data_IF_450090215923
#
_entry.id   IF_450090215923
#
_cell.length_a   1.000
_cell.length_b   1.000
_cell.length_c   1.000
_cell.angle_alpha   90.00
_cell.angle_beta   90.00
_cell.angle_gamma   90.00
#
_symmetry.space_group_name_H-M   'P 1'
#
loop_
_entity.id
_entity.type
_entity.pdbx_description
1 polymer ?
#
# COMPACT_ATOMS: atom_id res chain seq x y z
N UNK A 1 -14.92 34.55 -37.68
CA UNK A 1 -13.57 34.32 -37.67
C UNK A 1 -12.91 34.22 -36.25
N UNK A 2 -12.58 33.14 -36.03
CA UNK A 2 -12.12 32.38 -34.34
C UNK A 2 -10.98 33.03 -34.16
N UNK A 3 -10.53 34.08 -33.85
CA UNK A 3 -9.07 33.65 -33.07
C UNK A 3 -8.53 33.13 -32.43
N UNK A 4 -7.52 32.17 -33.29
CA UNK A 4 -6.95 31.30 -32.61
C UNK A 4 -5.87 31.86 -31.61
N UNK A 5 -5.71 31.43 -30.25
CA UNK A 5 -5.42 31.19 -29.16
C UNK A 5 -4.04 31.07 -28.98
N UNK A 6 -3.09 32.08 -29.01
CA UNK A 6 -1.66 31.55 -29.40
C UNK A 6 -1.34 30.59 -28.44
N UNK A 7 -0.60 29.29 -28.42
CA UNK A 7 -0.04 28.68 -27.37
C UNK A 7 1.01 29.42 -26.59
N UNK A 8 0.43 28.84 -24.97
CA UNK A 8 1.26 29.75 -23.85
C UNK A 8 2.77 28.98 -24.48
N UNK A 9 3.63 29.48 -23.88
CA UNK A 9 5.10 29.41 -23.77
C UNK A 9 5.41 28.11 -23.45
N UNK A 10 5.51 26.98 -24.35
CA UNK A 10 5.87 25.51 -23.67
C UNK A 10 7.03 25.46 -22.68
N UNK A 11 6.63 24.58 -21.74
CA UNK A 11 7.79 25.24 -20.13
C UNK A 11 9.05 23.94 -21.17
N UNK A 12 10.32 24.17 -20.65
CA UNK A 12 11.24 23.60 -21.08
C UNK A 12 11.02 21.85 -20.81
N UNK A 13 11.32 21.07 -21.37
CA UNK A 13 10.74 20.08 -21.06
C UNK A 13 12.47 19.20 -19.93
N UNK A 14 13.15 19.93 -20.48
CA UNK A 14 14.50 19.96 -19.09
C UNK A 14 14.49 20.25 -18.05
N UNK A 15 13.68 21.84 -18.44
CA UNK A 15 13.87 22.18 -17.11
C UNK A 15 12.90 21.35 -15.73
N UNK A 16 11.23 20.71 -16.71
CA UNK A 16 10.66 20.28 -15.74
C UNK A 16 11.50 18.90 -15.27
N UNK A 17 12.05 18.30 -16.16
CA UNK A 17 12.88 16.30 -15.94
C UNK A 17 14.25 17.03 -14.90
N UNK A 18 14.77 18.47 -14.39
CA UNK A 18 15.38 18.81 -13.70
C UNK A 18 14.62 19.01 -12.27
N UNK A 19 13.88 19.21 -12.50
CA UNK A 19 12.78 19.72 -11.15
C UNK A 19 12.32 18.07 -10.15
N UNK A 20 12.23 17.37 -11.10
CA UNK A 20 11.77 16.11 -10.61
C UNK A 20 13.05 16.00 -9.53
N UNK A 21 12.77 15.44 -8.50
CA UNK A 21 13.48 14.98 -7.38
C UNK A 21 14.15 13.10 -7.35
N UNK A 22 13.28 12.27 -8.38
CA UNK A 22 13.43 11.25 -8.76
C UNK A 22 15.17 11.20 -9.87
N UNK A 23 15.82 10.36 -9.37
CA UNK A 23 16.45 9.98 -10.75
C UNK A 23 16.41 9.37 -12.25
N UNK A 24 15.97 10.37 -13.04
CA UNK A 24 15.72 9.57 -14.58
C UNK A 24 16.87 9.24 -15.35
N UNK A 25 16.87 8.49 -15.85
CA UNK A 25 18.12 8.00 -17.15
C UNK A 25 16.84 7.99 -18.30
N UNK A 26 17.40 8.09 -19.94
CA UNK A 26 16.89 8.09 -21.28
C UNK A 26 18.01 6.90 -21.78
N UNK A 27 17.61 5.76 -21.93
CA UNK A 27 18.67 4.42 -22.41
C UNK A 27 18.16 4.72 -23.63
N UNK A 28 19.08 4.33 -24.73
CA UNK A 28 18.85 4.60 -26.43
C UNK A 28 18.92 2.54 -26.26
N UNK A 29 18.96 2.51 -27.72
CA UNK A 29 18.45 1.04 -28.16
C UNK A 29 19.94 0.46 -27.95
N UNK A 30 21.04 0.96 -28.25
CA UNK A 30 22.48 0.43 -27.42
C UNK A 30 22.72 0.38 -26.19
N UNK A 31 22.03 0.63 -25.18
CA UNK A 31 22.12 0.47 -23.92
C UNK A 31 23.03 1.35 -23.41
N UNK A 32 22.82 2.75 -24.28
CA UNK A 32 24.12 3.89 -23.81
C UNK A 32 22.95 4.88 -23.25
N UNK A 33 23.29 5.79 -22.11
CA UNK A 33 22.62 6.48 -21.73
C UNK A 33 22.32 8.09 -22.86
N UNK A 34 21.56 8.47 -22.63
CA UNK A 34 21.01 9.16 -23.83
C UNK A 34 21.00 10.76 -23.01
N UNK A 35 20.28 10.50 -21.93
CA UNK A 35 19.96 11.69 -21.06
C UNK A 35 20.19 11.44 -19.49
N UNK A 36 20.42 12.47 -18.67
CA UNK A 36 20.60 12.54 -17.25
C UNK A 36 20.01 13.47 -16.49
N UNK A 37 18.62 13.47 -15.75
CA UNK A 37 18.88 14.53 -14.81
C UNK A 37 19.90 15.09 -13.60
N UNK A 38 19.08 16.50 -12.93
CA UNK A 38 20.02 16.76 -12.13
C UNK A 38 19.92 15.80 -10.87
N UNK A 39 18.78 14.88 -10.86
CA UNK A 39 18.72 14.06 -9.56
C UNK A 39 19.61 12.57 -9.86
N UNK A 40 19.16 12.08 -11.19
CA UNK A 40 20.65 11.10 -11.54
C UNK A 40 21.69 11.34 -11.33
N UNK A 41 22.44 12.66 -11.25
CA UNK A 41 23.80 13.40 -11.36
C UNK A 41 24.06 12.75 -9.99
N UNK A 42 23.08 13.22 -9.01
CA UNK A 42 23.50 13.34 -7.83
C UNK A 42 22.99 11.66 -7.33
N UNK A 43 22.37 11.12 -7.47
CA UNK A 43 22.46 9.13 -7.03
C UNK A 43 23.69 8.22 -7.73
N UNK A 44 24.35 8.88 -8.72
CA UNK A 44 25.25 8.18 -9.53
C UNK A 44 27.01 8.75 -9.04
N UNK A 45 26.63 10.17 -7.83
CA UNK A 45 27.77 10.99 -7.70
C UNK A 45 28.69 11.07 -9.29
N UNK A 46 27.85 11.29 -10.24
CA UNK A 46 28.80 11.96 -11.35
C UNK A 46 27.73 12.67 -12.19
N UNK A 47 28.06 13.92 -13.53
CA UNK A 47 27.98 15.12 -14.04
C UNK A 47 26.87 14.06 -14.93
N UNK A 48 25.53 14.99 -15.54
CA UNK A 48 25.43 14.48 -16.57
C UNK A 48 25.72 13.79 -17.65
N UNK A 49 27.18 14.87 -18.20
CA UNK A 49 27.94 14.78 -19.41
C UNK A 49 28.86 14.09 -19.43
N UNK A 50 29.41 13.49 -18.21
CA UNK A 50 29.81 11.50 -18.06
C UNK A 50 29.29 10.75 -17.97
N UNK A 51 27.79 10.94 -18.08
CA UNK A 51 26.81 9.62 -18.34
C UNK A 51 26.50 9.75 -19.75
N UNK A 52 26.52 11.08 -19.83
CA UNK A 52 26.04 10.93 -21.67
C UNK A 52 26.76 10.03 -22.28
N UNK A 53 26.58 9.09 -23.21
CA UNK A 53 27.23 7.80 -24.07
C UNK A 53 27.77 6.92 -23.64
N UNK A 54 27.82 6.86 -22.43
CA UNK A 54 28.50 5.64 -21.92
C UNK A 54 27.38 5.03 -21.74
N UNK A 55 27.37 2.97 -21.20
CA UNK A 55 26.45 2.01 -21.33
C UNK A 55 26.11 2.26 -19.53
N UNK A 56 25.10 1.78 -19.58
CA UNK A 56 24.54 0.84 -18.23
C UNK A 56 25.41 0.80 -17.35
N UNK A 57 25.52 -0.39 -18.13
CA UNK A 57 26.73 -1.51 -17.95
C UNK A 57 28.13 -1.11 -17.57
N UNK A 58 28.46 0.07 -17.58
CA UNK A 58 29.18 0.79 -17.56
C UNK A 58 29.67 1.30 -15.23
N UNK A 59 28.32 1.25 -15.34
CA UNK A 59 27.26 2.00 -14.04
C UNK A 59 27.19 0.88 -12.54
N UNK A 60 26.46 -0.05 -13.76
CA UNK A 60 25.87 -1.08 -12.44
C UNK A 60 26.60 -2.68 -12.93
N UNK A 61 26.96 -3.62 -11.75
CA UNK A 61 27.10 -5.05 -12.32
C UNK A 61 25.80 -5.57 -13.14
N UNK A 62 26.29 -6.74 -13.91
CA UNK A 62 25.52 -7.13 -14.75
C UNK A 62 24.75 -7.98 -14.50
N UNK A 63 24.37 -8.30 -13.07
CA UNK A 63 23.57 -8.94 -12.13
C UNK A 63 22.34 -8.25 -11.60
N UNK A 64 22.68 -6.81 -12.06
CA UNK A 64 21.60 -5.90 -11.73
C UNK A 64 20.33 -5.87 -11.71
N UNK A 65 19.44 -6.32 -11.14
CA UNK A 65 17.69 -6.30 -11.44
C UNK A 65 17.50 -5.36 -12.37
N UNK A 66 18.00 -4.00 -12.81
CA UNK A 66 17.62 -2.75 -13.39
C UNK A 66 17.69 -4.03 -14.95
N UNK A 67 18.62 -4.34 -15.75
CA UNK A 67 19.13 -4.84 -16.77
C UNK A 67 17.52 -6.06 -17.30
N UNK A 68 17.41 -6.71 -15.72
CA UNK A 68 15.84 -7.36 -16.66
C UNK A 68 14.78 -6.84 -16.76
N UNK A 69 14.62 -5.31 -16.31
CA UNK A 69 13.42 -4.78 -16.04
C UNK A 69 13.17 -3.71 -17.55
N UNK A 70 14.61 -3.63 -17.95
CA UNK A 70 15.20 -2.54 -19.20
C UNK A 70 15.04 -4.18 -20.30
N UNK A 71 14.99 -5.22 -20.29
CA UNK A 71 14.83 -6.06 -20.89
C UNK A 71 13.20 -6.72 -20.85
N UNK A 72 12.28 -6.80 -19.92
CA UNK A 72 11.62 -6.73 -20.07
C UNK A 72 10.22 -5.91 -20.81
N UNK A 73 11.06 -5.04 -20.54
CA UNK A 73 9.96 -3.42 -21.10
C UNK A 73 10.34 -3.33 -22.72
N UNK A 74 11.87 -3.58 -23.68
CA UNK A 74 12.42 -3.98 -24.81
C UNK A 74 11.45 -5.02 -25.57
N UNK A 75 10.93 -6.03 -24.34
CA UNK A 75 10.35 -7.50 -25.09
C UNK A 75 8.84 -7.28 -25.21
N UNK A 76 8.19 -6.16 -25.21
CA UNK A 76 6.99 -5.58 -25.30
C UNK A 76 6.02 -5.22 -24.20
N UNK A 77 6.46 -5.08 -22.88
CA UNK A 77 6.07 -4.00 -21.96
C UNK A 77 6.24 -2.32 -21.97
N UNK A 78 4.56 -2.30 -22.04
CA UNK A 78 4.79 -0.63 -22.16
C UNK A 78 5.39 -0.15 -20.93
N UNK A 79 5.45 -0.44 -19.91
CA UNK A 79 5.63 -0.38 -18.64
C UNK A 79 6.42 -1.38 -16.81
N UNK A 80 7.06 -1.24 -16.10
CA UNK A 80 7.64 -2.08 -15.37
C UNK A 80 8.14 -1.19 -14.08
N UNK A 81 7.43 -1.62 -12.91
CA UNK A 81 7.65 -1.08 -11.33
C UNK A 81 8.51 -2.09 -10.76
N UNK A 82 9.15 -1.95 -10.34
CA UNK A 82 9.75 -2.73 -8.94
C UNK A 82 10.11 -2.46 -7.96
N UNK A 83 9.55 -2.62 -6.84
CA UNK A 83 9.82 -2.28 -5.40
C UNK A 83 10.66 -2.55 -4.62
N UNK A 84 11.52 -2.25 -3.57
CA UNK A 84 12.89 -2.42 -3.36
C UNK A 84 13.56 -3.58 -4.12
N UNK A 85 14.22 -2.49 -5.21
CA UNK A 85 15.54 -2.89 -5.95
C UNK A 85 16.57 -2.19 -4.79
N UNK A 86 17.50 -2.86 -4.74
CA UNK A 86 18.95 -3.03 -4.28
C UNK A 86 20.03 -2.66 -5.39
N UNK A 87 20.08 -1.34 -5.20
CA UNK A 87 21.62 -1.18 -6.17
C UNK A 87 22.95 -0.73 -5.59
N UNK A 88 23.99 -1.61 -5.44
CA UNK A 88 25.07 -1.47 -5.23
C UNK A 88 26.49 -1.31 -6.50
N UNK A 89 26.85 -0.44 -5.61
CA UNK A 89 28.38 -0.75 -6.90
C UNK A 89 29.57 0.11 -5.95
N UNK A 90 30.67 0.24 -5.84
CA UNK A 90 31.92 0.36 -5.06
C UNK A 90 31.81 2.11 -4.66
N UNK A 91 31.06 2.43 -5.88
CA UNK A 91 30.90 4.28 -6.27
C UNK A 91 29.97 4.94 -5.40
N UNK A 92 28.86 4.25 -5.69
CA UNK A 92 27.53 5.03 -4.61
C UNK A 92 27.13 4.27 -3.52
N UNK A 93 27.90 2.86 -3.40
CA UNK A 93 27.32 2.18 -2.21
C UNK A 93 25.85 1.60 -2.51
N UNK A 94 25.45 1.03 -1.32
CA UNK A 94 23.98 0.25 -1.33
C UNK A 94 23.06 1.26 -1.20
N UNK A 95 22.22 1.25 -2.30
CA UNK A 95 21.01 2.22 -2.51
C UNK A 95 19.80 1.45 -2.84
N UNK A 96 19.17 1.49 -1.90
CA UNK A 96 17.20 0.99 -2.02
C UNK A 96 16.47 1.89 -2.89
N UNK A 97 16.01 1.44 -4.06
CA UNK A 97 14.85 2.18 -4.72
C UNK A 97 13.78 1.15 -5.05
N UNK A 98 12.91 2.14 -5.40
CA UNK A 98 12.05 1.87 -6.30
C UNK A 98 11.88 2.32 -7.44
N UNK A 99 12.68 0.99 -8.92
CA UNK A 99 13.01 1.34 -9.95
C UNK A 99 11.63 0.97 -11.02
N UNK A 100 11.70 2.19 -11.78
CA UNK A 100 10.34 1.96 -12.89
C UNK A 100 11.19 2.20 -14.15
N UNK A 101 10.96 1.40 -15.44
CA UNK A 101 11.45 1.58 -16.44
C UNK A 101 9.71 1.75 -17.38
N UNK A 102 10.03 2.38 -18.11
CA UNK A 102 9.48 2.79 -19.44
C UNK A 102 9.85 2.99 -20.49
N UNK A 103 8.43 2.77 -21.56
CA UNK A 103 9.26 2.60 -23.29
C UNK A 103 9.15 4.19 -23.52
N UNK A 104 9.79 4.61 -24.53
CA UNK A 104 9.93 5.98 -25.01
C UNK A 104 9.05 5.93 -26.23
N UNK A 105 7.64 6.97 -25.69
CA UNK A 105 7.20 6.88 -27.16
C UNK A 105 8.07 7.47 -28.59
N UNK A 106 6.92 7.30 -29.56
CA UNK A 106 7.92 6.75 -30.58
C UNK A 106 9.40 6.00 -30.91
N UNK A 107 9.93 5.68 -29.82
CA UNK A 107 11.40 4.78 -29.91
C UNK A 107 11.15 3.52 -28.98
N UNK A 108 10.91 2.51 -30.12
CA UNK A 108 10.29 1.45 -29.28
C UNK A 108 11.87 0.76 -28.59
N UNK A 109 13.23 0.81 -28.50
CA UNK A 109 14.30 -0.16 -28.49
C UNK A 109 14.43 1.61 -27.13
N UNK A 110 14.40 2.48 -26.79
CA UNK A 110 14.34 3.77 -26.12
C UNK A 110 13.74 3.38 -24.64
N UNK A 111 14.40 3.20 -23.33
CA UNK A 111 14.01 3.14 -22.53
C UNK A 111 13.98 4.57 -21.32
N UNK A 112 12.87 4.76 -20.70
CA UNK A 112 13.17 5.79 -19.57
C UNK A 112 13.40 4.90 -18.22
N UNK A 113 14.05 5.16 -17.56
CA UNK A 113 14.74 4.59 -16.04
C UNK A 113 14.06 5.75 -15.03
N UNK A 114 13.27 5.46 -14.33
CA UNK A 114 13.36 6.11 -13.03
C UNK A 114 13.68 5.87 -11.73
N UNK A 115 14.08 6.53 -10.94
CA UNK A 115 14.88 5.43 -9.55
C UNK A 115 14.54 6.39 -8.23
N UNK A 116 13.24 5.88 -7.63
CA UNK A 116 12.99 6.49 -6.43
C UNK A 116 13.97 6.17 -5.35
N UNK A 117 14.61 6.87 -4.71
CA UNK A 117 15.13 6.45 -3.59
C UNK A 117 14.43 5.96 -2.52
N UNK A 118 14.41 5.16 -1.66
CA UNK A 118 13.95 4.75 -0.53
C UNK A 118 15.19 4.85 0.63
N UNK A 119 15.20 5.86 1.52
CA UNK A 119 16.26 5.71 3.13
C UNK A 119 15.92 4.63 3.46
N UNK A 120 17.38 3.95 3.69
CA UNK A 120 17.34 2.95 4.52
C UNK A 120 17.04 2.82 5.84
N UNK A 121 16.54 4.01 6.06
CA UNK A 121 15.82 4.27 7.64
C UNK A 121 14.59 3.85 7.28
N UNK A 122 13.90 3.94 5.96
CA UNK A 122 12.79 3.66 5.78
C UNK A 122 12.31 2.32 5.49
N UNK A 123 13.36 1.91 4.91
CA UNK A 123 13.41 0.42 4.66
C UNK A 123 13.28 -0.65 6.10
N UNK A 124 14.36 -0.65 6.30
CA UNK A 124 14.19 -0.76 7.69
C UNK A 124 13.61 -0.58 9.36
N UNK A 125 12.91 0.54 9.04
CA UNK A 125 11.69 0.76 10.06
C UNK A 125 10.20 -0.04 9.10
N UNK A 126 10.25 0.25 8.25
CA UNK A 126 8.76 -0.34 7.53
C UNK A 126 8.73 -1.91 7.88
N UNK A 127 9.92 -2.32 7.53
CA UNK A 127 9.84 -4.28 7.09
C UNK A 127 10.49 -4.79 8.68
N UNK A 128 11.22 -4.04 9.68
CA UNK A 128 11.41 -4.38 10.94
C UNK A 128 10.77 -3.60 11.98
N UNK A 129 10.32 -2.67 11.99
CA UNK A 129 8.92 -1.93 13.10
C UNK A 129 8.00 -2.73 12.66
N UNK A 130 7.49 -2.48 10.92
CA UNK A 130 6.05 -3.59 11.23
C UNK A 130 5.87 -4.99 11.68
N UNK A 131 7.28 -5.92 11.44
CA UNK A 131 7.15 -7.10 11.32
C UNK A 131 7.20 -7.32 12.99
N UNK A 132 8.35 -6.31 13.41
CA UNK A 132 8.52 -6.81 14.99
C UNK A 132 7.86 -5.87 16.05
N UNK A 133 7.09 -4.72 15.58
CA UNK A 133 6.02 -4.05 16.36
C UNK A 133 4.53 -5.23 16.47
N UNK A 134 4.60 -5.43 15.17
CA UNK A 134 3.53 -6.27 14.90
C UNK A 134 3.70 -7.82 15.95
N UNK A 135 5.06 -8.05 15.83
CA UNK A 135 5.02 -9.53 16.31
C UNK A 135 5.46 -9.47 17.82
N UNK A 136 5.93 -8.39 18.87
CA UNK A 136 5.95 -7.57 19.66
C UNK A 136 4.57 -7.66 20.47
N UNK A 137 3.35 -7.11 19.88
CA UNK A 137 2.35 -6.27 19.97
C UNK A 137 1.51 -7.62 19.99
N UNK A 138 1.64 -8.61 18.77
CA UNK A 138 1.30 -10.20 18.54
C UNK A 138 1.47 -11.36 20.00
N UNK A 139 2.31 -11.10 20.04
CA UNK A 139 3.10 -12.21 21.30
C UNK A 139 2.19 -11.87 22.45
N UNK A 140 2.11 -10.10 22.98
CA UNK A 140 1.74 -9.81 24.31
C UNK A 140 0.07 -10.07 24.02
N UNK A 141 -0.40 -9.58 22.44
CA UNK A 141 -1.31 -9.64 23.05
C UNK A 141 -2.36 -11.66 23.00
N UNK A 142 -2.01 -12.65 22.30
CA UNK A 142 -2.80 -13.02 22.61
C UNK A 142 -2.47 -14.08 24.06
N UNK A 143 -1.47 -13.92 24.31
CA UNK A 143 -0.82 -13.87 26.29
C UNK A 143 -1.91 -13.10 27.14
N UNK A 144 -2.27 -12.12 26.57
CA UNK A 144 -3.34 -10.82 27.64
C UNK A 144 -4.38 -11.19 27.32
N UNK A 145 -5.02 -11.49 25.76
CA UNK A 145 -6.20 -11.52 25.78
C UNK A 145 -6.95 -12.38 26.58
N UNK A 146 -6.94 -13.55 26.52
CA UNK A 146 -7.33 -14.44 27.44
C UNK A 146 -7.50 -14.39 28.86
N UNK A 147 -6.04 -13.79 29.40
CA UNK A 147 -6.13 -13.36 30.56
C UNK A 147 -6.72 -12.26 31.34
N UNK A 148 -6.98 -11.30 30.21
CA UNK A 148 -7.78 -9.91 30.48
C UNK A 148 -8.96 -10.08 30.38
N UNK A 149 -9.90 -10.62 29.16
CA UNK A 149 -11.20 -11.57 29.23
C UNK A 149 -11.23 -12.16 30.37
N UNK A 150 -10.78 -12.88 31.15
CA UNK A 150 -11.44 -13.86 32.20
C UNK A 150 -11.66 -12.65 33.52
N UNK A 151 -11.12 -12.36 33.73
CA UNK A 151 -11.45 -10.85 34.96
C UNK A 151 -12.59 -9.71 34.57
N UNK A 152 -12.63 -9.41 33.42
CA UNK A 152 -13.53 -9.04 33.03
C UNK A 152 -15.28 -9.21 32.89
N UNK A 153 -14.93 -10.90 32.03
CA UNK A 153 -16.16 -11.62 32.41
C UNK A 153 -16.55 -11.50 33.94
N UNK A 154 -15.56 -12.31 34.84
CA UNK A 154 -16.33 -11.67 36.01
C UNK A 154 -16.87 -10.42 36.90
N UNK A 155 -15.83 -9.43 36.30
CA UNK A 155 -16.21 -7.90 36.93
C UNK A 155 -17.74 -8.00 36.05
N UNK A 156 -18.17 -8.02 34.49
CA UNK A 156 -19.24 -7.71 34.13
C UNK A 156 -20.54 -8.77 34.66
N UNK A 157 -20.64 -10.39 35.12
CA UNK A 157 -21.29 -10.84 35.75
C UNK A 157 -21.54 -10.27 37.18
N UNK A 158 -20.70 -9.72 38.09
CA UNK A 158 -20.91 -9.20 39.18
C UNK A 158 -21.95 -8.15 38.70
N UNK A 159 -21.45 -6.82 37.95
CA UNK A 159 -22.35 -5.70 37.59
C UNK A 159 -24.05 -6.05 37.34
N UNK A 160 -24.02 -7.15 36.61
CA UNK A 160 -25.21 -7.77 36.21
C UNK A 160 -26.05 -8.34 37.05
N UNK A 161 -25.64 -9.01 38.45
CA UNK A 161 -25.86 -9.45 39.07
C UNK A 161 -26.41 -8.35 40.29
N UNK A 162 -25.73 -7.02 40.71
CA UNK A 162 -25.90 -5.72 41.00
C UNK A 162 -27.24 -5.53 40.37
N UNK A 163 -27.28 -5.12 39.20
CA UNK A 163 -28.43 -4.53 38.94
C UNK A 163 -29.28 -4.86 38.85
N UNK A 164 -29.74 -6.26 38.90
CA UNK A 164 -30.61 -6.97 39.31
C UNK A 164 -31.68 -6.61 40.66
N UNK A 165 -30.68 -6.30 41.62
CA UNK A 165 -30.89 -6.10 43.04
C UNK A 165 -31.22 -4.52 43.92
N UNK A 166 -29.90 -3.62 42.87
CA UNK A 166 -29.76 -1.84 42.73
C UNK A 166 -30.93 -1.60 42.95
N UNK A 167 -31.06 -0.43 43.90
CA UNK A 167 -32.07 0.99 43.39
C UNK A 167 -32.03 1.34 42.26
N UNK A 168 -32.97 2.05 42.04
CA UNK A 168 -32.97 2.46 40.53
C UNK A 168 -31.61 3.96 40.11
N UNK A 169 -31.31 4.11 40.75
CA UNK A 169 -30.37 5.05 41.22
C UNK A 169 -28.82 4.76 40.38
N UNK A 170 -28.68 3.44 41.25
CA UNK A 170 -27.64 2.40 41.50
C UNK A 170 -27.41 1.56 40.45
N UNK A 171 -28.29 1.54 39.20
CA UNK A 171 -28.49 0.83 38.22
C UNK A 171 -27.50 1.50 37.02
N UNK A 172 -27.67 2.90 36.82
CA UNK A 172 -26.72 3.62 35.72
C UNK A 172 -25.28 3.71 35.88
N UNK A 173 -25.01 3.33 37.21
CA UNK A 173 -23.54 2.82 37.68
C UNK A 173 -23.26 1.51 37.09
N UNK A 174 -24.17 0.36 37.70
CA UNK A 174 -23.53 -1.17 37.18
C UNK A 174 -23.99 -0.69 35.65
N UNK A 175 -24.75 -0.32 34.57
CA UNK A 175 -24.92 0.26 33.72
C UNK A 175 -23.21 0.33 32.65
N UNK A 176 -23.07 1.36 33.35
CA UNK A 176 -21.60 2.10 32.87
C UNK A 176 -20.47 0.84 33.09
N UNK A 177 -20.04 0.19 34.22
CA UNK A 177 -19.42 -1.02 34.19
C UNK A 177 -19.91 -2.19 32.99
N UNK A 178 -21.18 -2.64 32.85
CA UNK A 178 -20.95 -3.40 31.66
C UNK A 178 -20.47 -2.92 30.39
N UNK A 179 -21.04 -1.38 30.20
CA UNK A 179 -20.66 -0.72 29.34
C UNK A 179 -19.02 -0.65 28.66
N UNK A 180 -18.37 -0.36 29.50
CA UNK A 180 -17.28 -0.41 29.78
C UNK A 180 -16.11 -1.49 29.90
N UNK A 181 -16.79 -2.76 30.42
CA UNK A 181 -16.22 -4.07 30.37
C UNK A 181 -16.13 -4.29 28.99
N UNK A 182 -17.33 -3.99 28.68
CA UNK A 182 -17.58 -4.61 27.32
C UNK A 182 -16.61 -4.04 25.99
N UNK A 183 -16.62 -2.24 26.06
CA UNK A 183 -15.21 -1.96 25.32
C UNK A 183 -13.71 -2.38 25.75
N UNK A 184 -13.77 -2.95 26.50
CA UNK A 184 -12.25 -3.23 26.96
C UNK A 184 -12.03 -4.61 26.23
N UNK A 185 -13.24 -5.30 26.37
CA UNK A 185 -13.44 -7.02 25.40
C UNK A 185 -13.28 -6.73 24.12
N UNK A 186 -13.73 -5.74 23.45
CA UNK A 186 -13.60 -5.27 22.16
C UNK A 186 -12.33 -4.74 21.61
N UNK A 187 -11.75 -3.98 22.64
CA UNK A 187 -10.64 -3.92 22.72
C UNK A 187 -9.30 -4.92 22.16
N UNK A 188 -10.03 -5.53 22.96
CA UNK A 188 -8.82 -7.17 23.29
C UNK A 188 -8.63 -7.87 22.47
N UNK A 189 -10.32 -8.01 22.19
CA UNK A 189 -10.73 -8.71 20.83
C UNK A 189 -10.05 -8.36 19.16
N UNK A 190 -10.23 -6.86 19.06
CA UNK A 190 -9.28 -6.30 18.36
C UNK A 190 -7.64 -6.76 18.34
N UNK A 191 -6.99 -7.23 19.09
CA UNK A 191 -5.62 -7.55 19.57
C UNK A 191 -5.59 -8.73 19.17
N UNK A 192 -6.23 -9.57 19.67
CA UNK A 192 -6.31 -10.85 18.95
C UNK A 192 -6.41 -11.09 17.50
N UNK A 193 -6.88 -10.13 16.40
CA UNK A 193 -6.59 -10.37 15.10
C UNK A 193 -5.07 -10.26 15.05
N UNK A 194 -4.51 -9.66 15.55
CA UNK A 194 -2.95 -9.70 15.46
C UNK A 194 -2.15 -10.91 15.65
N UNK A 195 -2.56 -11.28 16.67
CA UNK A 195 -1.89 -12.85 17.11
C UNK A 195 -2.12 -13.95 16.29
N UNK A 196 -3.28 -13.93 15.59
CA UNK A 196 -3.17 -15.09 14.51
C UNK A 196 -2.52 -15.18 13.74
N UNK A 197 -1.31 -16.23 14.03
CA UNK A 197 0.04 -16.56 13.16
C UNK A 197 -0.80 -16.89 12.16
N UNK A 198 -1.57 -18.19 11.60
CA UNK A 198 -2.15 -18.84 10.82
C UNK A 198 -1.78 -18.52 9.51
N UNK A 199 -1.70 -18.95 8.59
CA UNK A 199 -1.61 -18.99 7.03
C UNK A 199 -2.59 -18.68 6.87
N UNK A 200 -3.34 -17.51 6.17
CA UNK A 200 -4.49 -16.85 5.43
C UNK A 200 -5.19 -18.43 4.37
N UNK A 201 -6.12 -18.84 4.23
CA UNK A 201 -6.55 -19.69 3.20
C UNK A 201 -7.39 -18.44 2.07
N UNK A 202 -6.24 -18.73 1.37
CA UNK A 202 -6.71 -17.92 -0.20
C UNK A 202 -6.81 -18.31 -1.34
N UNK A 203 -8.87 -17.74 -1.45
CA UNK A 203 -9.23 -18.00 -2.46
C UNK A 203 -9.59 -16.96 -3.69
N UNK A 204 -10.34 -17.46 -4.86
CA UNK A 204 -11.13 -16.56 -5.37
C UNK A 204 -11.91 -15.22 -5.23
N UNK A 205 -11.11 -13.68 -5.05
CA UNK A 205 -12.09 -13.08 -4.76
C UNK A 205 -12.32 -12.00 -5.62
N UNK A 206 -13.68 -11.55 -5.61
CA UNK A 206 -14.27 -10.29 -6.68
C UNK A 206 -13.90 -9.22 -5.81
N UNK A 207 -13.23 -8.09 -6.11
CA UNK A 207 -12.45 -7.38 -4.93
C UNK A 207 -14.14 -6.22 -5.27
N UNK A 208 -14.56 -5.97 -6.32
CA UNK A 208 -15.88 -5.24 -6.64
C UNK A 208 -16.78 -5.47 -5.61
N UNK A 209 -16.91 -6.82 -5.33
CA UNK A 209 -17.91 -7.17 -4.08
C UNK A 209 -17.70 -7.13 -2.92
N UNK A 210 -16.22 -6.97 -2.77
CA UNK A 210 -16.44 -6.48 -1.52
C UNK A 210 -16.31 -5.14 -1.21
N UNK A 211 -16.18 -4.46 -2.21
CA UNK A 211 -16.04 -3.00 -2.06
C UNK A 211 -17.82 -2.26 -1.98
N UNK A 212 -18.49 -3.16 -2.96
CA UNK A 212 -19.93 -3.14 -2.86
C UNK A 212 -20.41 -2.98 -1.23
N UNK A 213 -20.43 -3.98 -0.76
CA UNK A 213 -20.21 -4.72 0.02
C UNK A 213 -20.14 -3.65 1.55
N UNK A 214 -18.88 -3.32 1.28
CA UNK A 214 -18.60 -2.34 2.26
C UNK A 214 -18.99 -0.77 1.89
N UNK A 215 -19.21 -0.34 0.85
CA UNK A 215 -19.74 1.04 0.68
C UNK A 215 -21.59 1.02 1.28
N UNK A 216 -21.89 -0.28 1.23
CA UNK A 216 -23.59 -0.42 2.15
C UNK A 216 -23.79 -0.14 3.45
N UNK A 217 -22.10 -1.27 3.93
CA UNK A 217 -22.35 -0.95 5.22
C UNK A 217 -22.09 0.20 5.95
N UNK A 218 -20.98 1.10 5.07
CA UNK A 218 -20.92 2.51 5.28
C UNK A 218 -21.61 3.46 5.42
N UNK A 219 -22.23 3.50 4.42
CA UNK A 219 -23.63 3.91 4.06
C UNK A 219 -24.23 4.07 4.57
N UNK A 220 -25.21 2.44 5.31
CA UNK A 220 -25.94 2.54 6.29
C UNK A 220 -25.91 3.06 7.82
N UNK A 221 -24.42 2.78 7.95
CA UNK A 221 -23.92 3.57 9.50
C UNK A 221 -23.09 4.51 9.56
N UNK A 222 -21.73 4.62 9.49
CA UNK A 222 -20.91 5.92 9.91
C UNK A 222 -20.79 6.57 8.60
N UNK A 223 -20.87 6.59 7.70
CA UNK A 223 -21.02 7.45 6.36
C UNK A 223 -22.07 7.91 5.76
N UNK A 224 -23.21 7.95 6.39
CA UNK A 224 -24.36 8.62 5.86
C UNK A 224 -24.24 9.79 5.36
N UNK A 225 -23.76 10.72 5.59
CA UNK A 225 -23.76 11.90 4.98
C UNK A 225 -22.61 12.08 3.70
N UNK A 226 -21.72 11.60 3.95
CA UNK A 226 -20.58 10.82 2.28
C UNK A 226 -21.11 10.79 2.18
N UNK A 227 -20.82 11.23 0.26
CA UNK A 227 -20.87 11.03 -1.50
C UNK A 227 -19.80 10.49 -1.66
N UNK A 228 -19.81 9.15 -2.02
CA UNK A 228 -19.45 8.10 -2.41
C UNK A 228 -19.53 7.95 -3.85
N UNK A 229 -18.32 8.24 -4.78
CA UNK A 229 -17.86 7.93 -6.41
C UNK A 229 -17.05 6.68 -6.29
N UNK A 230 -17.44 6.03 -7.36
CA UNK A 230 -17.18 5.24 -8.32
C UNK A 230 -16.50 4.64 -9.09
N UNK A 231 -15.18 4.50 -9.12
CA UNK A 231 -14.40 4.51 -10.41
C UNK A 231 -13.55 2.93 -10.79
N UNK A 232 -14.84 1.79 -11.15
CA UNK A 232 -13.77 0.78 -11.11
C UNK A 232 -13.35 0.28 -12.95
N UNK A 233 -12.65 -0.37 -12.29
CA UNK A 233 -12.52 -1.14 -13.73
C UNK A 233 -12.78 -3.13 -14.00
N UNK A 234 -13.75 -2.56 -14.50
CA UNK A 234 -14.82 -4.11 -14.47
C UNK A 234 -13.76 -5.09 -14.92
N UNK A 235 -12.75 -5.31 -15.64
CA UNK A 235 -12.06 -6.04 -16.39
C UNK A 235 -10.99 -6.91 -15.66
N UNK A 236 -10.99 -6.62 -14.31
CA UNK A 236 -10.29 -6.76 -13.09
C UNK A 236 -10.48 -8.62 -12.81
N UNK A 237 -9.03 -9.49 -12.78
CA UNK A 237 -9.20 -10.39 -12.67
C UNK A 237 -9.40 -10.89 -10.92
N UNK A 238 -9.92 -11.84 -10.45
CA UNK A 238 -9.68 -12.36 -9.24
C UNK A 238 -9.01 -11.50 -8.08
N UNK A 239 -8.91 -11.48 -6.63
CA UNK A 239 -7.98 -11.35 -6.14
C UNK A 239 -7.60 -12.51 -5.02
N UNK A 240 -6.03 -13.18 -4.97
CA UNK A 240 -6.04 -13.84 -4.21
C UNK A 240 -5.78 -13.82 -2.57
N UNK A 241 -7.18 -14.10 -2.11
CA UNK A 241 -7.29 -13.45 -0.68
C UNK A 241 -8.35 -14.18 0.42
N UNK A 242 -8.86 -13.64 1.46
CA UNK A 242 -9.59 -13.96 1.77
C UNK A 242 -10.92 -12.94 2.00
N UNK A 243 -12.08 -13.11 1.56
CA UNK A 243 -13.35 -11.98 1.40
C UNK A 243 -13.41 -11.42 2.57
N UNK A 244 -13.49 -12.31 3.70
CA UNK A 244 -14.18 -11.57 5.22
C UNK A 244 -12.93 -10.52 5.72
N UNK A 245 -11.11 -10.78 5.46
CA UNK A 245 -10.30 -9.94 6.28
C UNK A 245 -10.06 -8.87 4.66
N UNK A 246 -10.53 -9.04 3.36
CA UNK A 246 -10.73 -7.81 2.85
C UNK A 246 -11.33 -6.77 2.94
N UNK A 247 -12.65 -7.61 3.37
CA UNK A 247 -14.07 -6.57 3.97
C UNK A 247 -13.69 -5.75 5.12
N UNK A 248 -13.05 -6.46 6.04
CA UNK A 248 -11.96 -5.97 7.35
C UNK A 248 -11.23 -4.78 6.98
N UNK A 249 -10.24 -5.18 5.85
CA UNK A 249 -9.24 -4.14 5.33
C UNK A 249 -9.69 -2.47 5.26
N UNK A 250 -11.00 -3.28 3.79
CA UNK A 250 -11.92 -1.47 3.35
C UNK A 250 -12.61 -1.42 4.47
N UNK A 251 -13.12 -1.79 5.07
CA UNK A 251 -13.94 -1.34 5.71
C UNK A 251 -13.39 -0.51 7.09
N UNK A 252 -11.76 -0.98 7.80
CA UNK A 252 -11.17 0.04 8.26
C UNK A 252 -10.55 1.69 7.21
N UNK A 253 -10.23 1.53 5.97
CA UNK A 253 -9.79 2.64 5.08
C UNK A 253 -10.88 3.52 4.99
N UNK A 254 -12.33 2.95 4.57
CA UNK A 254 -13.37 3.54 4.57
C UNK A 254 -13.92 4.36 6.02
N UNK A 255 -13.67 4.12 6.85
CA UNK A 255 -14.23 4.63 8.06
C UNK A 255 -13.59 5.69 8.28
N UNK A 256 -11.75 5.59 8.04
CA UNK A 256 -10.56 6.30 8.86
C UNK A 256 -10.98 7.66 7.22
N UNK A 257 -11.45 7.34 6.10
CA UNK A 257 -11.65 8.38 4.81
C UNK A 257 -12.92 9.05 5.87
N UNK A 258 -14.00 8.53 5.95
CA UNK A 258 -15.36 8.85 6.83
C UNK A 258 -15.21 10.09 7.61
N UNK A 259 -14.46 9.74 8.79
CA UNK A 259 -13.78 10.28 10.13
C UNK A 259 -13.25 11.23 9.50
N UNK A 260 -12.43 11.91 8.81
CA UNK A 260 -11.35 12.59 7.99
C UNK A 260 -12.32 13.82 6.88
N UNK A 261 -13.42 13.40 6.52
CA UNK A 261 -14.04 13.53 5.31
C UNK A 261 -14.91 15.15 6.03
N UNK A 262 -15.24 16.55 5.73
CA UNK A 262 -15.85 17.41 6.01
C UNK A 262 -17.24 16.97 6.05
N UNK A 263 -17.80 17.52 7.04
CA UNK A 263 -19.17 17.26 7.32
C UNK A 263 -20.23 17.55 6.43
N UNK A 264 -19.91 18.89 5.74
CA UNK A 264 -20.57 19.55 4.11
C UNK A 264 -19.76 19.29 3.29
N UNK A 265 -20.17 18.00 2.35
CA UNK A 265 -19.29 18.33 1.15
C UNK A 265 -18.38 16.89 0.93
N UNK A 266 -17.92 16.04 2.35
CA UNK A 266 -17.64 15.04 2.02
C UNK A 266 -17.61 14.19 1.70
N UNK A 267 -16.28 13.39 0.62
CA UNK A 267 -16.58 12.61 -0.55
C UNK A 267 -15.34 11.70 -0.34
N UNK A 268 -15.85 10.24 -0.28
CA UNK A 268 -14.93 9.27 -0.94
C UNK A 268 -14.87 8.82 -2.30
N UNK A 269 -13.83 8.47 -3.06
CA UNK A 269 -13.57 7.92 -4.09
C UNK A 269 -13.44 6.61 -4.10
N UNK A 270 -13.95 5.47 -4.39
CA UNK A 270 -13.33 4.27 -4.40
C UNK A 270 -12.95 3.86 -5.79
N UNK A 271 -11.90 3.64 -6.32
CA UNK A 271 -11.35 3.20 -7.44
C UNK A 271 -10.57 1.71 -7.39
N UNK A 272 -10.80 1.30 -9.00
CA UNK A 272 -9.93 -0.12 -9.02
C UNK A 272 -9.38 0.13 -10.36
N UNK A 273 -7.60 -0.44 -10.74
CA UNK A 273 -7.23 -0.45 -12.06
C UNK A 273 -6.31 -1.45 -11.99
N UNK A 274 -5.79 -2.17 -12.84
CA UNK A 274 -5.01 -2.88 -13.22
C UNK A 274 -3.69 -2.59 -13.96
N UNK A 275 -2.79 -2.39 -12.78
CA UNK A 275 -1.53 -1.94 -13.19
C UNK A 275 -0.15 -3.20 -13.67
N UNK A 276 -0.16 -3.11 -15.15
CA UNK A 276 1.18 -3.51 -15.61
C UNK A 276 2.44 -3.67 -15.44
N UNK A 277 2.87 -4.46 -14.65
CA UNK A 277 4.42 -4.72 -14.73
C UNK A 277 4.65 -4.23 -12.70
N UNK A 278 3.61 -4.16 -12.03
CA UNK A 278 3.95 -3.81 -10.50
C UNK A 278 4.67 -5.15 -10.01
N UNK A 279 5.71 -5.49 -9.87
CA UNK A 279 6.18 -6.21 -8.80
C UNK A 279 7.13 -5.96 -7.38
N UNK A 280 7.51 -7.05 -6.73
CA UNK A 280 7.71 -6.64 -5.56
C UNK A 280 9.01 -7.81 -4.95
N UNK A 281 10.44 -7.39 -5.21
CA UNK A 281 11.23 -7.86 -4.72
C UNK A 281 10.49 -8.82 -3.18
N UNK A 282 11.06 -9.57 -3.10
CA UNK A 282 11.02 -10.03 -1.90
C UNK A 282 12.45 -10.64 -1.57
N UNK A 283 12.58 -9.87 -0.44
CA UNK A 283 14.19 -9.62 0.41
C UNK A 283 14.46 -11.31 0.24
N UNK A 284 15.72 -12.10 0.06
CA UNK A 284 16.37 -13.72 0.61
C UNK A 284 15.26 -14.13 -0.38
N UNK A 285 14.80 -13.91 -1.59
CA UNK A 285 13.94 -14.90 -2.20
C UNK A 285 14.24 -14.39 -3.69
N UNK A 286 14.61 -15.73 -4.78
CA UNK A 286 14.40 -15.12 -6.46
C UNK A 286 13.25 -14.71 -6.90
N UNK A 287 12.02 -14.77 -5.61
CA UNK A 287 10.58 -14.97 -6.24
C UNK A 287 10.54 -13.55 -6.15
N UNK A 288 9.50 -13.31 -7.59
CA UNK A 288 9.20 -11.76 -7.88
C UNK A 288 7.45 -12.08 -7.50
N UNK A 289 6.89 -11.60 -6.19
CA UNK A 289 5.86 -11.09 -6.14
C UNK A 289 5.19 -10.43 -7.03
N UNK A 290 4.16 -10.64 -8.13
CA UNK A 290 3.23 -10.05 -9.02
C UNK A 290 1.93 -9.28 -8.15
N UNK A 291 1.48 -7.65 -8.03
CA UNK A 291 0.97 -7.13 -7.69
C UNK A 291 -0.12 -6.04 -8.57
N UNK A 292 -0.70 -6.53 -9.59
CA UNK A 292 -1.13 -5.66 -10.57
C UNK A 292 -2.62 -5.05 -10.47
N UNK A 293 -3.03 -5.67 -9.43
CA UNK A 293 -4.21 -5.29 -8.69
C UNK A 293 -4.22 -3.80 -7.67
N UNK A 294 -4.24 -2.86 -8.11
CA UNK A 294 -4.47 -1.72 -7.22
C UNK A 294 -6.11 -1.36 -7.09
N UNK A 295 -6.35 -1.51 -5.60
CA UNK A 295 -7.55 -0.49 -5.21
C UNK A 295 -7.21 0.43 -4.46
N UNK A 296 -7.64 1.75 -4.56
CA UNK A 296 -7.20 3.26 -3.83
C UNK A 296 -8.92 3.72 -3.24
N UNK A 297 -8.74 3.79 -2.18
CA UNK A 297 -9.41 4.83 -1.20
C UNK A 297 -9.10 6.20 -1.16
N UNK A 298 -10.03 6.93 -1.53
CA UNK A 298 -9.56 8.37 -1.40
C UNK A 298 -10.43 9.32 -0.78
N UNK A 299 -10.22 10.28 0.72
CA UNK A 299 -10.90 11.20 0.83
C UNK A 299 -10.69 13.08 0.49
N UNK A 300 -11.49 13.32 0.45
CA UNK A 300 -11.11 15.01 0.70
C UNK A 300 -11.17 15.86 1.75
N UNK A 301 -10.67 15.18 2.80
CA UNK A 301 -10.44 15.57 4.27
C UNK A 301 -9.15 16.49 4.38
N UNK A 302 -8.99 16.79 6.03
CA UNK A 302 -8.06 17.95 6.26
C UNK A 302 -6.39 17.18 5.63
N UNK A 303 -6.58 16.21 5.36
CA UNK A 303 -4.73 15.17 5.26
C UNK A 303 -4.07 14.78 6.49
N UNK A 304 -3.15 13.86 6.30
CA UNK A 304 -2.04 13.86 7.03
C UNK A 304 -1.43 14.57 7.73
N UNK A 305 -1.17 15.42 9.12
CA UNK A 305 0.20 15.62 9.78
C UNK A 305 1.67 14.96 9.37
N UNK A 306 2.69 16.06 9.05
CA UNK A 306 3.70 15.27 8.93
C UNK A 306 4.24 14.50 9.82
N UNK A 307 4.33 14.58 10.98
CA UNK A 307 5.38 14.38 11.77
C UNK A 307 3.93 12.74 11.98
N UNK A 308 2.95 12.53 12.34
CA UNK A 308 2.34 11.37 11.76
C UNK A 308 3.00 10.62 10.93
N UNK A 309 3.15 10.98 9.67
CA UNK A 309 3.20 10.20 8.01
C UNK A 309 4.03 8.91 8.43
N UNK A 310 5.06 8.99 9.38
CA UNK A 310 6.13 7.80 9.23
C UNK A 310 5.75 6.94 10.20
N UNK A 311 4.58 7.53 11.39
CA UNK A 311 4.19 6.77 11.81
C UNK A 311 2.69 6.12 11.92
N UNK A 312 1.72 6.05 10.62
CA UNK A 312 0.72 5.86 10.10
C UNK A 312 0.42 4.70 10.42
N UNK A 313 1.15 3.88 10.20
CA UNK A 313 0.82 2.17 10.69
C UNK A 313 1.03 1.48 11.91
N UNK A 314 1.79 2.39 12.76
CA UNK A 314 2.41 1.63 13.56
C UNK A 314 0.94 1.38 15.23
N UNK A 315 0.78 0.77 15.37
CA UNK A 315 0.03 0.32 16.55
C UNK A 315 -0.16 1.80 17.80
N UNK A 316 -1.46 1.09 17.66
CA UNK A 316 -2.09 2.89 18.96
C UNK A 316 -1.81 4.13 18.29
N UNK A 317 -1.27 4.36 17.09
CA UNK A 317 -0.93 5.91 16.33
C UNK A 317 -2.44 6.44 16.42
N UNK A 318 -2.87 7.63 17.09
CA UNK A 318 -3.97 8.19 16.37
C UNK A 318 -4.50 9.73 16.92
N UNK A 319 -4.48 10.43 16.03
CA UNK A 319 -4.61 11.68 16.69
C UNK A 319 -6.91 12.08 17.17
N UNK A 320 -7.36 10.66 17.39
CA UNK A 320 -9.04 10.32 17.45
C UNK A 320 -8.55 10.57 18.80
N UNK A 321 -9.77 11.52 19.88
CA UNK A 321 -9.82 11.10 20.88
C UNK A 321 -10.33 9.87 20.95
N UNK A 322 -11.17 9.08 20.84
CA UNK A 322 -12.06 8.06 20.84
C UNK A 322 -11.68 6.63 19.87
N UNK A 323 -10.29 7.12 19.00
CA UNK A 323 -9.74 6.44 17.70
C UNK A 323 -8.64 5.17 18.69
N UNK A 324 -8.73 4.35 18.53
CA UNK A 324 -8.02 2.84 18.80
C UNK A 324 -6.60 2.99 18.61
N UNK A 325 -6.19 3.94 17.82
CA UNK A 325 -4.84 3.61 17.05
C UNK A 325 -4.59 2.15 16.24
N UNK A 326 -5.49 1.46 16.07
CA UNK A 326 -5.14 -0.27 15.77
C UNK A 326 -6.13 0.00 13.89
N UNK A 327 -6.45 0.56 13.49
CA UNK A 327 -7.65 0.41 12.35
C UNK A 327 -6.49 0.36 11.20
N UNK A 328 -5.22 1.03 11.01
CA UNK A 328 -4.97 1.22 10.29
C UNK A 328 -3.39 -0.13 10.12
N UNK A 329 -2.91 -0.10 11.53
CA UNK A 329 -2.24 -1.32 11.87
C UNK A 329 -2.59 -2.70 10.86
N UNK A 330 -3.77 -2.64 11.38
CA UNK A 330 -4.98 -4.37 11.51
C UNK A 330 -4.41 -3.92 9.48
N UNK A 331 -4.91 -2.67 9.55
CA UNK A 331 -5.30 -3.06 7.68
C UNK A 331 -3.67 -2.80 7.10
N UNK A 332 -2.44 -2.75 7.59
CA UNK A 332 -1.48 -3.02 6.74
C UNK A 332 -0.63 -4.38 7.01
N UNK A 333 -1.52 -5.44 8.74
CA UNK A 333 -1.47 -6.63 8.97
C UNK A 333 -1.96 -7.10 7.57
N UNK A 334 -3.32 -7.23 7.59
CA UNK A 334 -3.95 -7.77 6.41
C UNK A 334 -3.75 -8.04 5.23
N UNK A 335 -2.75 -6.03 4.79
CA UNK A 335 -2.50 -6.41 3.15
C UNK A 335 -0.81 -7.17 3.12
N UNK A 336 -0.19 -7.27 3.88
CA UNK A 336 1.00 -8.33 4.19
C UNK A 336 0.74 -9.52 4.29
N UNK A 337 -0.37 -9.88 5.01
CA UNK A 337 -0.98 -11.34 5.15
C UNK A 337 -1.47 -12.05 3.71
N UNK A 338 -2.11 -10.58 2.88
CA UNK A 338 -2.17 -11.58 1.38
C UNK A 338 -0.78 -11.33 0.49
N UNK A 339 0.19 -10.79 1.32
CA UNK A 339 1.11 -10.77 -0.08
C UNK A 339 1.10 -8.65 -0.72
N UNK A 340 0.27 -8.40 -0.18
CA UNK A 340 0.39 -7.21 -1.03
C UNK A 340 1.01 -5.83 -0.55
N UNK A 341 0.86 -4.73 -1.20
CA UNK A 341 1.75 -3.23 -0.26
C UNK A 341 0.08 -2.31 -0.21
N UNK A 342 0.76 -1.71 0.84
CA UNK A 342 -0.23 -0.60 1.26
C UNK A 342 0.44 0.94 1.17
N UNK A 343 0.44 1.60 0.19
CA UNK A 343 0.80 3.07 0.53
C UNK A 343 -0.15 4.06 0.77
N UNK A 344 0.13 5.63 0.70
CA UNK A 344 -0.33 6.38 0.92
C UNK A 344 0.10 7.29 0.62
N UNK A 345 -0.76 8.48 0.10
CA UNK A 345 -0.50 9.82 -0.55
C UNK A 345 -1.13 10.75 0.25
N UNK A 346 -0.78 11.35 0.72
CA UNK A 346 -1.85 12.85 1.42
C UNK A 346 -1.03 14.37 1.56
N UNK A 347 -2.32 15.44 1.25
CA UNK A 347 -1.91 16.51 0.74
C UNK A 347 -3.19 17.36 1.34
N UNK A 348 -3.15 18.57 1.99
CA UNK A 348 -4.51 19.29 2.56
C UNK A 348 -5.76 18.62 1.60
N UNK A 349 -7.04 18.28 1.65
CA UNK A 349 -8.12 18.44 0.91
C UNK A 349 -7.72 16.70 -0.01
N UNK A 350 -7.07 16.31 0.51
CA UNK A 350 -7.07 14.83 -0.77
C UNK A 350 -5.76 13.81 0.08
N UNK A 351 -6.65 12.51 0.72
CA UNK A 351 -5.55 11.34 1.36
C UNK A 351 -5.99 10.40 0.30
N UNK A 352 -4.83 9.64 -0.10
CA UNK A 352 -5.28 8.30 -0.71
C UNK A 352 -4.69 7.50 -0.21
N UNK A 353 -5.30 6.23 -0.07
CA UNK A 353 -5.19 5.13 0.16
C UNK A 353 -4.79 4.15 -1.08
N UNK A 354 -3.50 3.66 -0.77
CA UNK A 354 -3.35 2.85 -2.43
C UNK A 354 -3.10 1.05 -2.04
N UNK A 355 -3.90 0.45 -2.21
CA UNK A 355 -3.44 -1.27 -1.84
C UNK A 355 -3.42 -2.04 -3.13
N UNK A 356 -2.24 -2.49 -3.17
CA UNK A 356 -2.07 -3.34 -4.25
C UNK A 356 -1.99 -4.88 -3.73
N UNK A 357 -2.71 -5.77 -4.65
CA UNK A 357 -2.59 -6.86 -4.52
C UNK A 357 -2.21 -8.22 -5.25
N UNK A 358 -2.21 -9.29 -4.88
CA UNK A 358 -2.26 -10.37 -5.52
C UNK A 358 -3.28 -11.06 -6.16
N UNK A 359 -2.96 -11.13 -7.66
CA UNK A 359 -4.39 -11.73 -8.72
C UNK A 359 -4.24 -13.46 -8.25
N UNK A 360 -5.16 -14.31 -7.69
CA UNK A 360 -5.53 -15.56 -7.75
C UNK A 360 -5.31 -15.97 -9.20
N UNK A 361 -4.51 -16.76 -9.09
CA UNK A 361 -4.11 -18.03 -10.64
C UNK A 361 -3.98 -19.13 -10.22
N UNK A 362 -5.12 -19.91 -10.94
CA UNK A 362 -5.41 -21.50 -11.10
C UNK A 362 -3.93 -21.60 -10.85
N UNK A 363 -3.98 -22.70 -9.94
CA UNK A 363 -2.52 -23.88 -10.41
C UNK A 363 -2.78 -24.45 -11.24
N UNK A 364 -1.99 -24.16 -12.67
CA UNK A 364 -2.07 -24.84 -13.75
C UNK A 364 -1.85 -26.34 -13.55
N UNK A 365 -2.38 -27.12 -13.64
CA UNK A 365 -1.87 -28.35 -13.13
C UNK A 365 -0.70 -28.72 -13.89
N UNK A 366 0.08 -29.48 -13.01
CA UNK A 366 1.48 -30.35 -13.52
C UNK A 366 1.26 -31.08 -14.35
N UNK A 367 0.92 -30.44 -15.83
CA UNK A 367 0.50 -32.07 -16.68
C UNK A 367 0.83 -31.93 -18.28
N UNK A 368 1.22 -30.23 -18.48
CA UNK A 368 1.88 -29.96 -19.99
C UNK A 368 3.05 -29.69 -20.09
N UNK A 369 4.01 -30.00 -19.99
CA UNK A 369 5.51 -29.82 -19.56
C UNK A 369 5.75 -30.74 -20.82
N UNK A 370 5.84 -31.42 -21.89
CA UNK A 370 6.35 -32.90 -22.56
C UNK A 370 5.12 -32.51 -23.84
N UNK A 371 5.00 -31.41 -24.55
CA UNK A 371 5.05 -31.73 -26.10
C UNK A 371 6.06 -31.10 -27.03
N UNK A 372 7.14 -30.84 -26.78
CA UNK A 372 7.98 -30.51 -27.76
C UNK A 372 7.58 -31.19 -29.42
N UNK A 373 7.09 -30.60 -30.12
CA UNK A 373 7.07 -30.41 -31.26
C UNK A 373 8.47 -29.91 -31.62
N UNK A 374 8.71 -30.91 -32.49
CA UNK A 374 9.76 -31.13 -33.40
C UNK A 374 9.42 -30.25 -35.27
N UNK A 375 9.94 -29.32 -35.27
CA UNK A 375 10.41 -28.77 -37.15
C UNK A 375 10.52 -27.17 -37.47
#
# INVERSE_FOLDING_TARGET
MRKEAKPAPGVDAAIVLNAIPDAVLVIGSSGRIRFANMAAENFFDTSALWLAGRALRDLLPEDSPLFGLIGQVRGGLSSVSEYGVTLSTPRIGEHFVTAQVAQLPDEADSVIVSLHEQSIARKIDHQLTHRNAARSVTAMAALLAHEVKNPLSGIRGAAQLLERSAPAEDRELTRLICDETDRICALVDRMEVFSDGRPIEKGPVNIHAVLEHVRKVAQNGFAKQVRFIENYDPSLPPVAGSRDLLVQLFLNLVKNAAEAAPEKGGEIVLATSYQHGVRLAVAASETRLHLPLLVSVQDNGEGIPDDLKSHLFDPFVTTKKDGSGLGLALAAKIVGDHGGIIEFDSEPRRTVFKVMLPIYRLARAAGDADRGEPL
#
